data_IF_639828147371
#
_entry.id   IF_639828147371
#
_cell.length_a   1.000
_cell.length_b   1.000
_cell.length_c   1.000
_cell.angle_alpha   90.00
_cell.angle_beta   90.00
_cell.angle_gamma   90.00
#
_symmetry.space_group_name_H-M   'P 1'
#
loop_
_entity.id
_entity.type
_entity.pdbx_description
1 polymer ?
#
# COMPACT_ATOMS: atom_id res chain seq x y z
N UNK A 1 0.79 -2.26 -5.47
CA UNK A 1 0.00 -2.33 -5.55
C UNK A 1 0.21 -3.69 -5.46
N UNK A 2 1.15 -4.82 -6.43
CA UNK A 2 1.34 -5.89 -6.17
C UNK A 2 1.29 -6.20 -4.38
N UNK A 3 2.22 -5.92 -3.85
CA UNK A 3 2.16 -6.53 -2.34
C UNK A 3 0.88 -6.46 -1.76
N UNK A 4 -0.43 -5.95 -1.81
CA UNK A 4 -1.60 -5.92 -1.03
C UNK A 4 -2.59 -7.31 -2.09
N UNK A 5 -2.15 -7.84 -3.31
CA UNK A 5 -3.05 -8.94 -3.49
C UNK A 5 -1.96 -10.27 -3.57
N UNK A 6 -0.83 -9.90 -2.93
CA UNK A 6 0.17 -11.28 -2.62
C UNK A 6 -0.01 -11.50 -1.52
N UNK A 7 -0.36 -10.08 -0.12
CA UNK A 7 -0.79 -10.75 0.96
C UNK A 7 -1.66 -11.02 1.51
N UNK A 8 -2.92 -10.57 0.77
CA UNK A 8 -4.84 -10.49 0.47
C UNK A 8 -4.63 -12.53 0.16
N UNK A 9 -3.93 -13.27 -0.85
CA UNK A 9 -4.27 -14.20 -0.99
C UNK A 9 -3.31 -15.42 -0.22
N UNK A 10 -2.02 -15.30 0.68
CA UNK A 10 -1.70 -15.70 2.28
C UNK A 10 -2.88 -15.45 2.53
N UNK A 11 -3.47 -14.42 2.64
CA UNK A 11 -4.81 -14.73 4.29
C UNK A 11 -5.86 -15.61 3.64
N UNK A 12 -5.84 -16.07 1.94
CA UNK A 12 -6.98 -17.02 1.81
C UNK A 12 -8.11 -15.79 1.12
N UNK A 13 -7.41 -14.52 0.93
CA UNK A 13 -9.23 -13.52 0.37
C UNK A 13 -9.54 -14.38 -0.87
N UNK A 14 -11.09 -14.12 -1.03
CA UNK A 14 -11.84 -14.70 -2.47
C UNK A 14 -11.40 -13.82 -3.38
N UNK A 15 -10.29 -14.02 -4.16
CA UNK A 15 -9.59 -12.72 -5.21
C UNK A 15 -10.37 -13.32 -6.42
N UNK A 16 -10.65 -12.55 -7.66
CA UNK A 16 -11.20 -12.80 -8.59
C UNK A 16 -9.92 -12.44 -9.81
N UNK A 17 -9.03 -11.54 -8.99
CA UNK A 17 -8.00 -11.19 -10.13
C UNK A 17 -6.84 -12.49 -9.99
N UNK A 18 -6.49 -12.76 -11.40
CA UNK A 18 -5.33 -13.22 -11.31
C UNK A 18 -4.05 -13.26 -11.51
N UNK A 19 -4.08 -11.92 -12.20
CA UNK A 19 -2.71 -11.00 -12.67
C UNK A 19 -2.63 -9.92 -12.42
N UNK A 20 -1.70 -9.04 -11.92
CA UNK A 20 -1.47 -7.72 -11.50
C UNK A 20 -0.45 -7.53 -12.92
N UNK A 21 -0.76 -6.59 -13.68
CA UNK A 21 0.23 -5.73 -14.59
C UNK A 21 0.41 -4.36 -14.45
N UNK A 22 1.88 -4.21 -13.81
CA UNK A 22 1.92 -2.59 -14.21
C UNK A 22 1.55 -2.05 -14.80
N UNK A 23 1.67 -0.59 -15.03
CA UNK A 23 1.40 0.12 -16.11
C UNK A 23 1.74 1.75 -15.61
N UNK A 24 1.68 2.49 -16.70
CA UNK A 24 2.32 3.87 -16.52
C UNK A 24 1.58 4.74 -15.93
N UNK A 25 1.95 5.69 -15.68
CA UNK A 25 0.77 6.83 -15.32
C UNK A 25 0.15 7.63 -16.76
N UNK A 26 0.76 7.77 -18.03
CA UNK A 26 0.65 7.68 -19.25
C UNK A 26 -1.09 7.06 -19.77
N UNK A 27 -0.80 5.61 -19.41
CA UNK A 27 -1.53 4.61 -19.94
C UNK A 27 -3.09 4.46 -18.79
N UNK A 28 -2.67 5.36 -17.89
CA UNK A 28 -4.38 5.95 -16.92
C UNK A 28 -4.15 7.09 -16.99
N UNK A 29 -4.81 8.05 -17.72
CA UNK A 29 -4.45 9.83 -17.93
C UNK A 29 -5.74 9.93 -16.72
N UNK A 30 -5.50 11.11 -15.79
CA UNK A 30 -6.22 11.66 -14.93
C UNK A 30 -6.46 13.56 -14.81
N UNK A 31 -7.58 13.90 -15.04
CA UNK A 31 -7.65 15.40 -14.92
C UNK A 31 -6.48 16.19 -13.84
N UNK A 32 -5.96 15.59 -12.59
CA UNK A 32 -5.19 16.25 -11.85
C UNK A 32 -3.89 15.15 -11.43
N UNK A 33 -2.77 16.96 -12.23
CA UNK A 33 -1.44 16.04 -12.64
C UNK A 33 -0.56 15.18 -10.84
N UNK A 34 -0.50 14.13 -11.29
CA UNK A 34 0.42 12.84 -10.46
C UNK A 34 1.82 13.26 -10.10
N UNK A 35 2.10 13.56 -8.93
CA UNK A 35 3.79 13.22 -8.69
C UNK A 35 4.20 12.10 -8.65
N UNK A 36 5.71 12.23 -9.80
CA UNK A 36 6.25 10.87 -10.02
C UNK A 36 6.45 10.17 -8.06
N UNK A 37 6.89 10.92 -7.48
CA UNK A 37 7.43 10.69 -6.20
C UNK A 37 7.04 11.23 -5.17
N UNK A 38 6.30 10.98 -3.68
CA UNK A 38 5.59 11.41 -2.94
C UNK A 38 5.77 11.12 -1.51
N UNK A 39 6.82 10.38 -1.33
CA UNK A 39 7.11 9.64 -0.28
C UNK A 39 7.93 11.17 0.92
N UNK A 40 7.29 10.90 1.74
CA UNK A 40 7.44 12.09 2.98
C UNK A 40 8.46 11.67 3.86
N UNK A 41 9.03 12.47 4.22
CA UNK A 41 10.07 12.46 5.39
C UNK A 41 9.48 12.12 6.94
N UNK A 42 9.04 11.87 7.58
CA UNK A 42 8.53 11.70 8.44
C UNK A 42 9.25 11.55 9.97
N UNK A 43 10.76 11.82 9.75
CA UNK A 43 11.48 11.88 11.43
C UNK A 43 11.25 13.09 12.30
N UNK A 44 10.52 14.36 11.89
CA UNK A 44 10.26 15.30 13.16
C UNK A 44 9.21 14.54 13.84
N UNK A 45 7.93 13.88 13.10
CA UNK A 45 7.24 13.15 14.10
C UNK A 45 7.47 11.92 15.17
N UNK A 46 8.35 11.38 14.00
CA UNK A 46 9.03 10.56 15.07
C UNK A 46 10.15 10.84 16.21
N UNK A 47 10.72 11.98 16.02
CA UNK A 47 11.32 12.50 17.18
C UNK A 47 10.41 13.52 18.28
N UNK A 48 9.75 13.66 17.91
CA UNK A 48 8.48 14.40 18.67
C UNK A 48 7.66 13.21 19.30
N UNK A 49 6.88 12.27 19.18
CA UNK A 49 6.72 10.90 19.15
C UNK A 49 7.24 9.82 20.30
N UNK A 50 8.90 9.94 19.88
CA UNK A 50 9.72 9.08 20.57
C UNK A 50 9.44 7.66 19.96
N UNK A 51 8.51 7.39 18.63
CA UNK A 51 8.64 6.53 18.04
C UNK A 51 8.59 6.56 16.23
N UNK A 52 8.42 5.10 15.98
CA UNK A 52 8.33 5.38 14.47
C UNK A 52 7.00 4.88 14.21
N UNK A 53 6.31 5.44 13.11
CA UNK A 53 5.33 4.62 12.22
C UNK A 53 5.80 3.00 12.14
N UNK A 54 5.22 2.34 12.40
CA UNK A 54 5.07 0.62 11.37
C UNK A 54 5.71 0.49 10.19
N UNK A 55 6.27 -0.11 10.02
CA UNK A 55 6.78 0.08 8.32
C UNK A 55 5.66 -0.69 7.76
N UNK A 56 5.41 -0.07 6.33
CA UNK A 56 3.96 -0.45 5.97
C UNK A 56 3.55 -1.10 5.81
N UNK A 57 4.13 -2.30 5.41
CA UNK A 57 3.60 -3.86 5.19
C UNK A 57 3.13 -4.46 6.25
N UNK A 58 3.64 -4.56 7.67
CA UNK A 58 2.88 -4.55 8.87
C UNK A 58 1.39 -4.35 8.91
N UNK A 59 1.47 -2.70 8.77
CA UNK A 59 0.57 -2.21 8.96
C UNK A 59 -0.90 -2.79 7.98
N UNK A 60 -0.39 -2.69 6.66
CA UNK A 60 -1.59 -3.56 5.50
C UNK A 60 -1.51 -4.91 5.91
N UNK A 61 -0.92 -5.89 6.37
CA UNK A 61 -0.72 -7.22 6.78
C UNK A 61 -2.26 -7.26 8.25
N UNK A 62 -2.19 -6.31 8.95
CA UNK A 62 -2.71 -6.30 10.23
C UNK A 62 -4.26 -5.87 9.38
N UNK A 63 -4.41 -4.44 8.57
CA UNK A 63 -5.42 -4.06 8.20
C UNK A 63 -6.04 -5.46 7.53
N UNK A 64 -5.53 -6.32 6.68
CA UNK A 64 -6.09 -7.54 6.05
C UNK A 64 -6.85 -8.47 6.75
N UNK A 65 -6.05 -8.42 8.02
CA UNK A 65 -6.54 -9.56 9.27
C UNK A 65 -7.69 -9.28 9.73
N UNK A 66 -7.47 -7.92 9.63
CA UNK A 66 -9.06 -7.60 10.28
C UNK A 66 -10.19 -7.51 9.69
N UNK A 67 -10.31 -7.29 7.89
CA UNK A 67 -11.00 -7.76 6.83
C UNK A 67 -11.35 -9.25 6.90
N UNK A 68 -10.53 -10.04 6.96
CA UNK A 68 -10.54 -11.57 6.56
C UNK A 68 -11.26 -11.85 7.85
N UNK A 69 -12.68 -12.18 7.26
CA UNK A 69 -13.85 -12.42 8.39
C UNK A 69 -13.91 -13.87 8.21
#
# INVERSE_FOLDING_TARGET
>A
AMTIFEEAKQLGFPLEVKRVVPITTAEYPTPAKRPAFSVLNSGKISKVLGNHSPYWKDSLRQMLKQLAV
#
